data_IF_122051948135
#
_entry.id   IF_122051948135
#
_cell.length_a   1.000
_cell.length_b   1.000
_cell.length_c   1.000
_cell.angle_alpha   90.00
_cell.angle_beta   90.00
_cell.angle_gamma   90.00
#
_symmetry.space_group_name_H-M   'P 1'
#
loop_
_entity.id
_entity.type
_entity.pdbx_description
1 polymer ?
#
# COMPACT_ATOMS: atom_id res chain seq x y z
N UNK A 1 20.56 80.58 65.57
CA UNK A 1 20.51 80.90 64.06
C UNK A 1 20.21 79.76 62.57
N UNK A 2 19.11 79.19 62.76
CA UNK A 2 19.33 78.84 61.29
C UNK A 2 18.99 77.30 61.25
N UNK A 3 18.40 76.08 61.55
CA UNK A 3 18.53 74.76 60.98
C UNK A 3 18.03 74.30 59.89
N UNK A 4 18.65 73.51 59.03
CA UNK A 4 18.17 73.11 58.10
C UNK A 4 17.90 71.45 57.98
N UNK A 5 16.15 71.33 57.73
CA UNK A 5 15.81 70.62 57.86
C UNK A 5 16.08 68.96 57.01
N UNK A 6 16.74 67.77 56.56
CA UNK A 6 16.59 66.86 55.81
C UNK A 6 15.37 65.84 55.75
N UNK A 7 14.97 65.99 54.33
CA UNK A 7 13.71 64.71 54.62
C UNK A 7 14.15 63.78 53.19
N UNK A 8 14.43 62.85 53.98
CA UNK A 8 14.57 61.55 52.91
C UNK A 8 13.18 61.07 52.35
N UNK A 9 13.59 61.19 51.10
CA UNK A 9 12.70 60.54 49.85
C UNK A 9 12.93 59.06 49.83
N UNK A 10 11.86 58.22 50.90
CA UNK A 10 12.20 56.79 50.40
C UNK A 10 11.63 56.45 48.67
N UNK A 11 12.38 56.14 48.01
CA UNK A 11 11.75 55.88 46.70
C UNK A 11 12.21 54.07 46.53
N UNK A 12 10.50 53.63 46.34
CA UNK A 12 10.32 52.44 46.25
C UNK A 12 10.05 51.95 44.51
N UNK A 13 11.18 51.46 44.49
CA UNK A 13 11.13 50.38 43.37
C UNK A 13 10.23 49.69 42.93
N UNK A 14 9.27 49.63 42.15
CA UNK A 14 7.96 48.20 42.37
C UNK A 14 9.10 47.65 41.21
N UNK A 15 9.68 46.52 41.63
CA UNK A 15 9.85 45.35 40.32
C UNK A 15 8.84 45.03 39.82
N UNK A 16 8.40 44.36 38.69
CA UNK A 16 6.73 44.09 37.81
C UNK A 16 7.47 42.87 37.79
N UNK A 17 7.07 41.49 38.22
CA UNK A 17 7.50 40.45 37.80
C UNK A 17 6.67 39.93 36.43
N UNK A 18 7.00 40.36 35.47
CA UNK A 18 6.34 39.66 33.97
C UNK A 18 6.30 38.40 34.44
N UNK A 19 5.32 37.64 34.76
CA UNK A 19 4.68 35.87 34.68
C UNK A 19 4.45 36.02 32.81
N UNK A 20 5.31 35.62 32.32
CA UNK A 20 5.42 34.97 31.17
C UNK A 20 4.75 33.74 31.06
N UNK A 21 3.40 33.83 30.74
CA UNK A 21 2.23 32.63 30.33
C UNK A 21 3.04 31.97 29.49
N UNK A 22 3.95 31.41 29.26
CA UNK A 22 4.26 30.34 28.18
C UNK A 22 2.86 29.76 28.36
N UNK A 23 1.96 29.82 27.08
CA UNK A 23 1.13 29.31 26.74
C UNK A 23 1.33 27.52 26.15
N UNK A 24 1.00 26.69 26.88
CA UNK A 24 0.86 25.28 26.88
C UNK A 24 0.69 25.30 25.10
N UNK A 25 1.43 24.77 24.54
CA UNK A 25 1.09 24.26 22.85
C UNK A 25 -0.32 23.69 23.22
N UNK A 26 -1.20 23.85 22.86
CA UNK A 26 -2.12 22.64 22.83
C UNK A 26 -2.31 22.03 21.64
N UNK A 27 -2.51 20.78 22.49
CA UNK A 27 -2.06 19.22 21.08
C UNK A 27 -2.89 19.65 20.09
N UNK A 28 -2.74 19.52 19.21
CA UNK A 28 -3.39 19.47 17.86
C UNK A 28 -3.94 17.84 17.35
N UNK A 29 -5.36 17.37 17.95
CA UNK A 29 -5.62 16.11 18.23
C UNK A 29 -5.91 15.86 16.44
N UNK A 30 -5.28 15.97 15.41
CA UNK A 30 -5.56 15.53 14.14
C UNK A 30 -3.74 15.50 14.43
N UNK A 31 -3.22 16.54 14.79
CA UNK A 31 -2.02 15.93 13.94
C UNK A 31 -1.08 14.41 15.42
N UNK A 32 -1.95 14.36 16.50
CA UNK A 32 -1.76 13.49 17.29
C UNK A 32 -2.01 12.17 16.85
N UNK A 33 -3.56 11.75 16.20
CA UNK A 33 -4.04 10.93 15.49
C UNK A 33 -3.39 10.65 14.57
N UNK A 34 -2.47 11.57 13.44
CA UNK A 34 -2.02 11.81 12.19
C UNK A 34 -0.50 10.39 12.54
N UNK A 35 0.19 10.86 14.35
CA UNK A 35 0.90 10.20 14.42
C UNK A 35 1.06 8.79 14.76
N UNK A 36 -0.28 8.89 15.58
CA UNK A 36 -0.83 7.30 15.72
C UNK A 36 -0.76 6.07 14.75
N UNK A 37 -1.48 6.68 13.58
CA UNK A 37 -1.93 6.19 12.36
C UNK A 37 -0.60 5.67 11.51
N UNK A 38 0.84 6.57 11.47
CA UNK A 38 2.09 6.56 10.91
C UNK A 38 2.38 5.48 11.92
N UNK A 39 2.57 5.47 13.27
CA UNK A 39 2.99 4.33 14.19
C UNK A 39 2.78 2.99 14.14
N UNK A 40 1.33 2.86 13.48
CA UNK A 40 0.17 1.90 13.87
C UNK A 40 0.74 1.40 12.20
N UNK A 41 0.31 1.85 11.20
CA UNK A 41 1.06 0.98 9.86
C UNK A 41 3.16 1.04 9.99
N UNK A 42 4.01 1.67 10.43
CA UNK A 42 5.20 1.21 10.46
C UNK A 42 5.82 0.67 11.36
N UNK A 43 4.75 0.68 12.64
CA UNK A 43 5.42 -0.66 13.62
C UNK A 43 5.49 -1.95 13.34
N UNK A 44 5.78 -2.82 14.17
CA UNK A 44 6.07 -4.00 14.52
C UNK A 44 4.79 -4.92 13.68
N UNK A 45 4.35 -5.74 13.13
CA UNK A 45 3.07 -6.55 12.35
C UNK A 45 3.48 -7.80 12.74
N UNK A 46 3.58 -8.00 14.18
CA UNK A 46 3.46 -9.68 15.06
C UNK A 46 1.73 -9.93 15.32
N UNK A 47 1.48 -8.89 15.58
CA UNK A 47 -0.17 -9.79 15.89
C UNK A 47 -0.61 -10.63 14.60
N UNK A 48 -1.19 -11.74 14.77
CA UNK A 48 -2.45 -12.59 13.99
C UNK A 48 -3.31 -12.36 13.97
N UNK A 49 -3.53 -11.60 13.07
CA UNK A 49 -5.20 -10.95 12.79
C UNK A 49 -5.81 -11.99 11.85
N UNK A 50 -5.62 -12.73 10.95
CA UNK A 50 -5.96 -13.52 10.21
C UNK A 50 -7.20 -14.76 10.97
N UNK A 51 -7.84 -15.86 9.68
CA UNK A 51 -8.57 -16.34 10.32
C UNK A 51 -8.34 -17.50 11.57
N UNK A 52 -8.85 -18.11 12.46
CA UNK A 52 -8.70 -18.75 13.20
C UNK A 52 -9.30 -20.08 13.26
N UNK A 53 -9.99 -20.10 12.60
CA UNK A 53 -10.39 -21.34 11.80
C UNK A 53 -10.54 -22.04 9.95
N UNK A 54 -10.78 -22.74 9.56
CA UNK A 54 -10.58 -23.10 8.81
C UNK A 54 -10.84 -24.56 8.12
N UNK A 55 -11.71 -25.16 7.03
CA UNK A 55 -11.90 -26.76 6.80
C UNK A 55 -10.62 -27.24 6.43
N UNK A 56 -10.13 -28.53 6.65
CA UNK A 56 -8.94 -29.29 6.51
C UNK A 56 -9.58 -29.82 4.88
N UNK A 57 -7.98 -29.15 4.36
CA UNK A 57 -8.18 -28.86 2.85
C UNK A 57 -8.05 -30.75 2.41
N UNK A 58 -8.90 -30.85 0.81
CA UNK A 58 -8.87 -32.45 0.49
C UNK A 58 -7.77 -31.75 -0.55
N UNK A 59 -6.81 -33.31 -0.62
CA UNK A 59 -5.78 -33.01 -1.48
C UNK A 59 -5.89 -33.33 -3.19
N UNK A 60 -5.27 -33.39 -3.98
CA UNK A 60 -4.85 -33.46 -5.10
C UNK A 60 -5.87 -31.91 -6.12
N UNK A 61 -6.36 -31.08 -5.50
CA UNK A 61 -7.03 -30.25 -6.09
C UNK A 61 -6.00 -29.17 -7.41
N UNK A 62 -6.21 -29.07 -8.43
CA UNK A 62 -6.21 -28.14 -9.65
C UNK A 62 -6.30 -26.78 -9.28
N UNK A 63 -4.93 -26.04 -8.82
CA UNK A 63 -5.24 -24.53 -9.30
C UNK A 63 -4.91 -23.77 -10.32
N UNK A 64 -5.42 -22.57 -10.83
CA UNK A 64 -4.43 -22.09 -11.94
C UNK A 64 -4.49 -20.76 -11.38
N UNK A 65 -3.38 -19.73 -11.55
CA UNK A 65 -2.94 -18.99 -11.34
C UNK A 65 -2.75 -18.03 -12.77
N UNK A 66 -4.31 -16.96 -13.27
CA UNK A 66 -3.74 -16.53 -14.10
C UNK A 66 -3.40 -14.89 -14.02
N UNK A 67 -2.12 -15.20 -14.16
CA UNK A 67 -1.25 -13.81 -13.76
C UNK A 67 -1.55 -12.52 -14.91
N UNK A 68 -1.39 -11.25 -14.71
CA UNK A 68 -1.39 -10.27 -15.60
C UNK A 68 -0.71 -10.26 -16.42
N UNK A 69 0.58 -10.50 -15.99
CA UNK A 69 2.12 -10.37 -16.42
C UNK A 69 3.11 -10.55 -15.26
N UNK A 70 3.78 -11.60 -16.07
CA UNK A 70 4.99 -12.93 -14.83
C UNK A 70 6.43 -11.28 -15.23
N UNK A 71 6.35 -10.50 -15.85
CA UNK A 71 7.57 -9.31 -16.11
C UNK A 71 7.24 -8.48 -14.51
N UNK A 72 5.46 -8.56 -13.83
CA UNK A 72 6.03 -7.71 -13.13
C UNK A 72 5.89 -8.52 -11.83
N UNK A 73 6.79 -7.65 -10.94
CA UNK A 73 7.34 -8.41 -9.61
C UNK A 73 6.38 -9.04 -8.51
N UNK A 74 5.48 -7.75 -8.26
CA UNK A 74 3.99 -8.14 -7.43
C UNK A 74 3.51 -9.70 -8.33
N UNK A 75 2.87 -9.34 -9.46
CA UNK A 75 2.36 -10.83 -10.34
C UNK A 75 3.45 -12.24 -9.60
N UNK A 76 4.30 -11.92 -9.95
CA UNK A 76 5.83 -13.50 -10.26
C UNK A 76 5.45 -13.37 -8.45
N UNK A 77 5.48 -12.95 -7.49
CA UNK A 77 5.70 -13.37 -5.89
C UNK A 77 4.13 -13.54 -5.65
N UNK A 78 3.01 -13.42 -6.11
CA UNK A 78 1.39 -14.15 -5.87
C UNK A 78 1.41 -15.38 -6.37
N UNK A 79 2.10 -15.64 -7.79
CA UNK A 79 2.28 -17.10 -8.38
C UNK A 79 3.02 -18.16 -7.60
N UNK A 80 4.51 -17.52 -6.94
CA UNK A 80 5.00 -18.35 -6.60
C UNK A 80 4.93 -18.47 -4.84
N UNK A 81 4.21 -17.62 -4.00
CA UNK A 81 3.53 -18.25 -2.75
C UNK A 81 1.99 -18.88 -3.10
N UNK A 82 1.38 -18.67 -3.85
CA UNK A 82 0.13 -19.81 -4.33
C UNK A 82 0.48 -20.85 -4.68
N UNK A 83 1.73 -21.27 -5.19
CA UNK A 83 2.10 -22.06 -5.59
C UNK A 83 2.80 -23.12 -4.09
N UNK A 84 3.64 -22.07 -3.43
CA UNK A 84 4.19 -22.52 -2.47
C UNK A 84 3.18 -23.51 -1.38
N UNK A 85 1.57 -22.26 -0.98
CA UNK A 85 1.48 -22.70 -0.23
C UNK A 85 0.52 -23.93 -0.31
N UNK A 86 0.13 -23.99 -1.90
CA UNK A 86 -1.01 -25.06 -2.38
C UNK A 86 0.15 -26.58 -2.25
N UNK A 87 1.51 -26.34 -2.09
CA UNK A 87 2.37 -27.65 -2.39
C UNK A 87 2.34 -28.35 -0.64
N UNK A 88 2.04 -27.15 0.26
CA UNK A 88 1.55 -28.14 1.48
C UNK A 88 0.79 -28.32 1.98
N UNK A 89 -0.04 -29.03 0.68
CA UNK A 89 -1.58 -29.30 1.21
C UNK A 89 -1.50 -29.88 -0.10
N UNK A 90 -0.94 -30.89 -0.85
CA UNK A 90 -1.47 -31.28 -1.61
C UNK A 90 -1.92 -31.27 -3.65
N UNK A 91 -1.82 -29.75 -3.43
CA UNK A 91 -2.31 -28.83 -4.50
C UNK A 91 -1.42 -28.57 -6.01
N UNK A 92 -2.07 -29.02 -6.87
CA UNK A 92 -0.96 -28.52 -7.79
C UNK A 92 -1.57 -27.03 -8.31
N UNK A 93 -0.34 -26.05 -9.03
CA UNK A 93 -0.74 -24.93 -9.24
C UNK A 93 0.00 -24.56 -10.68
N UNK A 94 -0.49 -24.08 -11.79
CA UNK A 94 -0.50 -23.69 -12.73
C UNK A 94 -0.28 -22.61 -12.94
N UNK A 95 0.65 -21.76 -13.51
CA UNK A 95 0.90 -20.59 -13.74
C UNK A 95 0.76 -20.14 -15.20
N UNK A 96 -0.24 -19.58 -15.30
CA UNK A 96 -0.60 -18.76 -16.97
C UNK A 96 -0.40 -17.09 -16.96
N UNK A 97 0.79 -16.47 -18.01
CA UNK A 97 1.25 -15.53 -18.16
C UNK A 97 -0.28 -14.87 -18.99
N UNK A 98 -0.51 -13.92 -18.73
CA UNK A 98 -1.19 -12.75 -19.44
C UNK A 98 -0.62 -12.17 -20.22
N UNK A 99 0.52 -11.93 -20.41
CA UNK A 99 1.07 -10.98 -20.92
C UNK A 99 1.13 -9.62 -21.05
N UNK A 100 0.55 -9.12 -20.01
CA UNK A 100 0.65 -7.46 -19.92
C UNK A 100 -0.81 -7.42 -20.42
N UNK A 101 -1.67 -7.60 -21.28
CA UNK A 101 -2.85 -7.73 -22.46
C UNK A 101 -3.70 -7.79 -21.70
N UNK A 102 -5.11 -7.64 -22.08
CA UNK A 102 -6.22 -7.31 -21.76
C UNK A 102 -6.90 -8.82 -22.70
N UNK A 103 -6.23 -9.00 -23.81
CA UNK A 103 -6.39 -10.53 -24.93
C UNK A 103 -5.86 -11.33 -24.39
N UNK A 104 -4.61 -11.18 -23.69
CA UNK A 104 -3.56 -12.42 -23.08
C UNK A 104 -4.60 -12.35 -21.50
N UNK A 105 -4.81 -11.90 -20.86
CA UNK A 105 -6.17 -12.47 -19.87
C UNK A 105 -7.00 -12.83 -19.87
N UNK A 106 -8.02 -12.56 -21.26
CA UNK A 106 -9.16 -13.63 -21.83
C UNK A 106 -8.57 -14.62 -22.36
N UNK A 107 -7.16 -14.89 -22.89
CA UNK A 107 -7.19 -16.31 -23.14
C UNK A 107 -6.53 -17.07 -21.80
N UNK A 108 -5.78 -16.71 -21.20
CA UNK A 108 -5.41 -16.89 -20.11
C UNK A 108 -6.31 -17.76 -19.20
N UNK A 109 -7.53 -16.75 -18.93
CA UNK A 109 -8.48 -17.41 -18.18
C UNK A 109 -8.96 -18.63 -18.80
N UNK A 110 -9.63 -18.48 -20.25
CA UNK A 110 -10.20 -19.68 -21.10
C UNK A 110 -9.00 -20.65 -21.08
N UNK A 111 -8.34 -20.45 -21.00
CA UNK A 111 -6.97 -21.85 -20.81
C UNK A 111 -6.83 -22.24 -18.84
N UNK A 112 -7.29 -21.52 -18.35
CA UNK A 112 -7.22 -22.52 -16.94
C UNK A 112 -8.69 -23.30 -16.83
N UNK A 113 -9.96 -22.51 -17.82
CA UNK A 113 -11.25 -23.23 -17.36
C UNK A 113 -11.37 -24.47 -18.61
N UNK A 114 -10.56 -24.38 -19.78
CA UNK A 114 -10.09 -25.90 -20.59
C UNK A 114 -9.28 -26.64 -19.72
N UNK A 115 -8.20 -26.69 -18.80
CA UNK A 115 -7.84 -27.54 -18.00
C UNK A 115 -8.52 -28.01 -16.95
N UNK A 116 -9.66 -27.86 -16.79
CA UNK A 116 -10.58 -27.51 -15.94
C UNK A 116 -9.83 -27.74 -14.04
N UNK A 117 -9.85 -26.96 -14.08
CA UNK A 117 -9.18 -26.57 -12.64
C UNK A 117 -10.48 -26.88 -11.93
N UNK A 118 -10.16 -27.05 -9.77
CA UNK A 118 -10.60 -26.54 -9.25
C UNK A 118 -11.28 -25.08 -8.69
N UNK A 119 -10.40 -24.54 -8.82
CA UNK A 119 -10.29 -23.06 -8.95
C UNK A 119 -9.09 -22.42 -9.89
N UNK A 120 -9.30 -20.74 -9.86
CA UNK A 120 -8.64 -19.79 -10.41
C UNK A 120 -8.41 -19.03 -9.23
N UNK A 121 -7.06 -18.12 -9.27
CA UNK A 121 -6.55 -17.47 -8.61
C UNK A 121 -6.10 -16.40 -9.72
N UNK A 122 -6.79 -15.12 -10.10
CA UNK A 122 -6.30 -13.65 -11.10
C UNK A 122 -6.05 -12.19 -10.48
N UNK A 123 -4.97 -11.64 -10.71
CA UNK A 123 -4.98 -10.27 -10.35
C UNK A 123 -5.19 -9.57 -11.61
N UNK A 124 -6.15 -10.17 -12.68
CA UNK A 124 -6.76 -8.89 -13.52
C UNK A 124 -7.73 -8.38 -12.89
N UNK A 125 -8.54 -7.32 -13.80
CA UNK A 125 -9.20 -6.49 -13.63
C UNK A 125 -10.75 -7.27 -13.80
N UNK A 126 -11.48 -7.95 -12.72
CA UNK A 126 -13.12 -8.14 -12.70
C UNK A 126 -13.80 -8.38 -13.94
N UNK A 127 -13.99 -6.40 -13.78
CA UNK A 127 -14.95 -6.27 -14.37
C UNK A 127 -14.84 -6.15 -15.51
N UNK A 128 -13.73 -6.21 -16.22
CA UNK A 128 -13.74 -6.72 -17.69
C UNK A 128 -13.87 -7.78 -18.26
N UNK A 129 -13.41 -8.54 -17.22
CA UNK A 129 -13.33 -10.29 -17.79
C UNK A 129 -14.62 -10.91 -17.00
N UNK A 130 -15.91 -10.30 -16.50
CA UNK A 130 -17.17 -11.19 -15.86
C UNK A 130 -17.32 -11.85 -17.02
N UNK A 131 -18.12 -11.67 -18.37
CA UNK A 131 -18.33 -12.88 -18.58
C UNK A 131 -17.62 -14.56 -18.36
N UNK A 132 -16.17 -14.50 -18.71
CA UNK A 132 -15.39 -15.58 -18.69
C UNK A 132 -15.37 -15.73 -17.10
N UNK A 133 -15.60 -15.01 -16.10
CA UNK A 133 -15.40 -15.40 -14.84
C UNK A 133 -16.72 -16.10 -14.75
N UNK A 134 -17.90 -15.75 -14.90
CA UNK A 134 -19.44 -16.59 -15.10
C UNK A 134 -19.27 -17.57 -15.62
N UNK A 135 -18.73 -17.85 -16.91
CA UNK A 135 -18.27 -19.36 -17.99
C UNK A 135 -17.72 -20.20 -16.45
N UNK A 136 -16.65 -19.94 -16.25
CA UNK A 136 -15.83 -20.81 -14.97
C UNK A 136 -16.75 -20.82 -14.26
N UNK A 137 -17.63 -20.20 -13.60
CA UNK A 137 -19.16 -20.34 -12.37
C UNK A 137 -19.28 -21.36 -12.57
N UNK A 138 -19.89 -21.11 -13.76
CA UNK A 138 -21.52 -22.27 -14.19
C UNK A 138 -20.30 -23.63 -14.46
N UNK A 139 -19.56 -23.29 -14.64
CA UNK A 139 -18.71 -24.79 -14.90
C UNK A 139 -18.39 -25.21 -13.40
N UNK A 140 -18.27 -24.58 -12.43
CA UNK A 140 -18.32 -24.88 -10.98
C UNK A 140 -17.09 -24.89 -10.73
N UNK A 141 -15.87 -24.28 -11.49
CA UNK A 141 -14.60 -23.67 -11.04
C UNK A 141 -15.02 -22.40 -9.96
N UNK A 142 -14.23 -22.39 -8.85
CA UNK A 142 -14.34 -21.32 -8.30
C UNK A 142 -13.76 -19.91 -8.77
N UNK A 143 -13.66 -18.83 -8.54
CA UNK A 143 -12.83 -17.63 -8.65
C UNK A 143 -12.25 -16.74 -7.55
N UNK A 144 -11.29 -16.73 -7.34
CA UNK A 144 -10.68 -15.61 -6.72
C UNK A 144 -9.81 -14.53 -7.12
N UNK A 145 -10.32 -13.25 -7.02
CA UNK A 145 -9.24 -11.76 -6.84
C UNK A 145 -8.16 -11.70 -6.15
N UNK A 146 -6.91 -12.03 -6.81
CA UNK A 146 -5.49 -10.61 -5.67
C UNK A 146 -5.98 -9.44 -6.65
N UNK A 147 -6.07 -8.05 -6.28
CA UNK A 147 -6.12 -6.75 -6.64
C UNK A 147 -7.13 -6.67 -8.12
N UNK A 148 -7.99 -7.70 -7.97
CA UNK A 148 -9.03 -7.66 -9.41
C UNK A 148 -9.86 -6.74 -9.14
N UNK A 149 -10.58 -5.96 -7.89
CA UNK A 149 -11.38 -4.95 -8.13
C UNK A 149 -10.83 -3.98 -6.98
N UNK A 150 -11.60 -2.48 -7.02
CA UNK A 150 -11.43 -1.61 -5.96
C UNK A 150 -10.99 -2.03 -4.90
N UNK A 151 -12.28 -3.10 -4.24
CA UNK A 151 -11.56 -3.10 -2.64
C UNK A 151 -11.43 -4.37 -2.34
N UNK A 152 -11.34 -4.77 -1.17
CA UNK A 152 -11.42 -6.50 -0.49
C UNK A 152 -12.56 -6.71 -0.17
N UNK A 153 -12.63 -8.31 -0.12
CA UNK A 153 -13.71 -8.68 0.27
C UNK A 153 -14.84 -9.29 -0.98
N UNK A 154 -16.26 -10.39 -0.68
CA UNK A 154 -16.61 -10.75 -1.40
C UNK A 154 -16.90 -9.72 -2.62
N UNK A 155 -17.19 -10.57 -4.13
CA UNK A 155 -17.53 -9.51 -5.21
C UNK A 155 -18.31 -10.65 -6.13
N UNK A 156 -19.39 -10.63 -5.88
CA UNK A 156 -20.79 -11.22 -6.42
C UNK A 156 -20.67 -10.82 -7.69
N UNK A 157 -20.86 -9.70 -7.64
CA UNK A 157 -21.78 -8.62 -8.68
C UNK A 157 -20.52 -8.90 -10.21
N UNK A 158 -19.41 -9.56 -10.09
CA UNK A 158 -18.30 -9.94 -10.92
C UNK A 158 -18.45 -11.11 -11.10
N UNK A 159 -18.61 -12.14 -9.86
CA UNK A 159 -18.68 -13.32 -9.97
C UNK A 159 -17.10 -13.66 -9.25
N UNK A 160 -16.61 -13.25 -8.82
CA UNK A 160 -15.59 -13.63 -7.56
C UNK A 160 -15.80 -14.01 -5.66
N UNK A 161 -15.95 -15.02 -5.86
CA UNK A 161 -15.33 -15.32 -4.15
C UNK A 161 -15.54 -14.81 -3.02
N UNK A 162 -13.89 -14.07 -3.50
CA UNK A 162 -13.45 -13.25 -2.70
C UNK A 162 -12.01 -12.42 -3.51
N UNK A 163 -12.00 -10.88 -3.20
CA UNK A 163 -10.92 -10.09 -3.79
C UNK A 163 -10.04 -10.10 -2.51
N UNK A 164 -8.83 -10.25 -2.38
CA UNK A 164 -7.87 -10.37 -1.53
C UNK A 164 -7.47 -9.06 -1.93
N UNK A 165 -6.90 -8.73 -0.89
CA UNK A 165 -6.02 -6.94 -0.87
C UNK A 165 -6.37 -6.17 0.43
N UNK A 166 -4.97 -5.76 0.14
CA UNK A 166 -5.35 -4.50 1.67
C UNK A 166 -6.54 -3.40 0.91
N UNK A 167 -7.11 -2.66 2.00
CA UNK A 167 -7.44 -1.57 1.68
C UNK A 167 -7.06 -0.62 1.16
N UNK A 168 -7.76 0.18 0.03
CA UNK A 168 -6.81 0.57 -0.52
C UNK A 168 -7.14 2.52 0.32
N UNK A 169 -7.54 2.68 1.18
CA UNK A 169 -8.31 3.58 1.66
C UNK A 169 -6.94 3.82 2.96
N UNK A 170 -6.46 2.45 3.52
CA UNK A 170 -5.65 2.42 4.26
C UNK A 170 -4.43 2.57 3.73
N UNK A 171 -3.95 2.04 2.89
CA UNK A 171 -2.67 2.46 1.90
C UNK A 171 -2.65 4.42 1.63
N UNK A 172 -3.40 4.69 1.18
CA UNK A 172 -3.84 6.28 0.84
C UNK A 172 -3.61 7.15 2.52
N UNK A 173 -4.54 6.52 3.22
CA UNK A 173 -4.09 7.27 4.71
C UNK A 173 -2.61 7.01 5.09
N UNK A 174 -1.79 6.00 5.25
CA UNK A 174 -0.60 5.32 5.67
C UNK A 174 0.05 6.34 4.74
N UNK A 175 0.18 6.53 3.52
CA UNK A 175 1.00 7.60 2.71
C UNK A 175 1.00 8.86 2.82
N UNK A 176 -0.16 9.56 3.45
CA UNK A 176 -0.93 10.78 3.67
C UNK A 176 -0.60 11.37 4.53
N UNK A 177 -1.10 10.14 6.24
CA UNK A 177 -0.44 10.41 7.38
C UNK A 177 1.19 10.81 7.54
N UNK A 178 1.95 10.02 7.38
CA UNK A 178 3.36 10.27 6.68
C UNK A 178 4.02 11.38 6.12
N UNK A 179 3.18 12.05 5.26
CA UNK A 179 3.67 13.24 4.56
C UNK A 179 3.23 14.74 5.35
N UNK A 180 1.98 14.34 6.01
CA UNK A 180 1.16 15.06 6.96
C UNK A 180 2.63 15.43 8.14
N UNK A 181 2.85 14.31 8.81
CA UNK A 181 3.68 14.59 9.90
C UNK A 181 4.92 14.73 9.55
N UNK A 182 5.75 14.34 8.52
CA UNK A 182 7.08 14.46 7.86
C UNK A 182 6.92 16.14 7.27
N UNK A 183 5.70 16.48 7.23
CA UNK A 183 6.18 18.25 6.64
C UNK A 183 5.51 18.84 7.80
N UNK A 184 5.24 18.70 9.28
CA UNK A 184 4.95 19.31 9.81
C UNK A 184 3.40 19.80 10.02
N UNK A 185 2.43 18.90 8.97
CA UNK A 185 1.04 19.70 8.73
C UNK A 185 1.30 20.81 7.47
N UNK A 186 2.39 20.56 6.85
CA UNK A 186 2.70 22.48 5.61
C UNK A 186 2.61 21.93 4.74
N UNK A 187 2.28 20.47 4.00
CA UNK A 187 2.80 19.44 3.00
C UNK A 187 2.00 20.44 1.49
N UNK A 188 2.98 20.02 0.61
CA UNK A 188 2.62 20.80 -0.85
C UNK A 188 3.09 19.06 -2.00
N UNK A 189 1.67 18.78 -2.30
CA UNK A 189 1.38 17.32 -2.86
C UNK A 189 0.81 17.28 -4.20
N UNK A 190 1.69 16.79 -5.35
CA UNK A 190 1.33 16.18 -6.36
C UNK A 190 0.62 15.07 -6.30
N UNK A 191 -0.44 14.48 -6.20
CA UNK A 191 -1.05 12.90 -6.08
C UNK A 191 -1.26 12.23 -7.54
N UNK A 192 -0.48 11.12 -8.18
CA UNK A 192 -0.23 10.69 -9.52
C UNK A 192 -1.27 9.13 -8.97
N UNK A 193 -1.52 8.62 -9.97
CA UNK A 193 -2.77 7.74 -10.10
C UNK A 193 -2.25 6.93 -11.75
N UNK A 194 -3.05 5.66 -11.69
CA UNK A 194 -3.48 4.75 -12.69
C UNK A 194 -4.80 4.57 -13.30
N UNK A 195 -5.81 5.52 -13.11
CA UNK A 195 -7.57 5.43 -13.00
C UNK A 195 -8.08 4.45 -13.89
N UNK A 196 -7.40 3.68 -14.97
CA UNK A 196 -7.95 2.88 -15.32
C UNK A 196 -7.52 1.19 -14.59
N UNK A 197 -7.55 1.38 -13.31
CA UNK A 197 -6.94 0.53 -12.69
C UNK A 197 -8.07 1.12 -10.91
N UNK A 198 -9.58 0.46 -11.01
CA UNK A 198 -9.95 1.16 -9.99
C UNK A 198 -9.17 0.64 -8.51
N UNK A 199 -8.84 -0.19 -8.02
CA UNK A 199 -7.90 0.00 -7.02
C UNK A 199 -6.74 1.17 -6.72
N UNK A 200 -6.06 1.15 -7.84
CA UNK A 200 -4.90 2.37 -8.21
C UNK A 200 -5.78 3.99 -7.81
N UNK A 201 -6.77 4.08 -8.57
CA UNK A 201 -7.45 5.04 -8.62
C UNK A 201 -8.13 5.45 -6.76
N UNK A 202 -8.50 4.11 -6.12
CA UNK A 202 -9.29 4.58 -4.61
C UNK A 202 -8.24 4.49 -3.69
N UNK A 203 -6.75 4.24 -3.92
CA UNK A 203 -5.49 4.65 -2.99
C UNK A 203 -4.96 5.94 -3.56
N UNK A 204 -5.18 6.61 -4.49
CA UNK A 204 -4.94 7.95 -4.99
C UNK A 204 -6.21 8.63 -4.41
N UNK A 205 -7.73 8.18 -4.24
CA UNK A 205 -8.46 9.63 -3.97
C UNK A 205 -8.31 9.50 -2.25
N UNK A 206 -7.82 7.93 -1.77
CA UNK A 206 -7.67 8.16 -0.45
C UNK A 206 -6.89 9.36 -0.17
N UNK A 207 -5.41 9.13 -0.36
CA UNK A 207 -4.35 10.16 -0.61
C UNK A 207 -4.70 11.46 -0.38
N UNK A 208 -5.29 11.87 -1.34
CA UNK A 208 -5.96 12.93 -1.95
C UNK A 208 -6.91 13.74 -0.78
N UNK A 209 -8.21 12.55 -0.26
CA UNK A 209 -8.80 13.20 1.20
C UNK A 209 -8.16 13.33 2.45
N UNK A 210 -7.34 12.26 2.21
CA UNK A 210 -6.26 12.67 3.57
C UNK A 210 -5.69 14.02 4.14
N UNK A 211 -4.44 13.97 2.47
CA UNK A 211 -4.16 15.63 2.53
C UNK A 211 -5.00 16.99 2.57
N UNK A 212 -5.89 16.78 2.38
CA UNK A 212 -7.12 18.20 2.25
C UNK A 212 -7.68 18.09 3.47
N UNK A 213 -7.84 16.88 4.72
CA UNK A 213 -8.21 17.23 5.93
C UNK A 213 -6.74 17.74 6.52
N UNK A 214 -6.10 18.16 6.55
CA UNK A 214 -4.97 18.57 6.64
C UNK A 214 -5.25 20.61 6.36
N UNK A 215 -5.63 21.28 7.66
CA UNK A 215 -5.55 22.62 7.24
C UNK A 215 -4.11 23.54 6.31
N UNK A 216 -3.42 23.18 7.07
CA UNK A 216 -1.84 24.03 6.72
C UNK A 216 -1.09 22.84 5.33
N UNK A 217 -1.58 21.62 4.57
CA UNK A 217 -1.07 21.17 3.63
C UNK A 217 -2.16 21.51 2.54
N UNK A 218 -1.92 20.87 1.54
CA UNK A 218 -2.53 21.57 -0.08
C UNK A 218 -1.96 20.42 -1.30
N UNK A 219 -2.92 19.70 -1.40
CA UNK A 219 -3.04 19.01 -2.91
C UNK A 219 -3.26 20.08 -4.15
N UNK A 220 -1.65 20.05 -5.08
CA UNK A 220 -1.48 20.65 -6.26
C UNK A 220 -2.24 20.42 -7.38
N UNK A 221 -2.38 19.08 -7.52
CA UNK A 221 -2.56 18.74 -8.64
C UNK A 221 -3.10 16.97 -8.65
N UNK A 222 -3.69 16.38 -9.18
CA UNK A 222 -4.26 14.96 -8.92
C UNK A 222 -3.86 14.45 -10.80
N UNK A 223 -2.95 13.74 -10.43
CA UNK A 223 -2.87 12.99 -11.96
C UNK A 223 -3.00 12.23 -12.54
N UNK A 224 -3.77 11.49 -13.40
CA UNK A 224 -3.81 9.70 -13.82
C UNK A 224 -3.01 10.08 -15.17
N UNK A 225 -2.10 8.97 -15.07
CA UNK A 225 -1.83 8.42 -16.38
C UNK A 225 -1.81 7.12 -16.80
N UNK A 226 -2.22 6.41 -17.59
CA UNK A 226 -1.96 5.26 -18.04
C UNK A 226 -0.80 4.11 -17.73
N UNK A 227 -0.93 3.46 -17.28
CA UNK A 227 0.26 2.45 -16.81
C UNK A 227 1.63 2.41 -17.85
N UNK A 228 0.94 2.02 -19.23
CA UNK A 228 1.49 1.98 -20.84
C UNK A 228 2.06 2.99 -20.95
N UNK A 229 2.00 4.18 -20.28
CA UNK A 229 2.42 5.53 -20.90
C UNK A 229 4.01 5.92 -19.82
N UNK A 230 3.72 5.20 -18.11
CA UNK A 230 4.71 5.89 -17.14
C UNK A 230 6.06 6.50 -17.97
N UNK A 231 6.59 5.18 -18.99
CA UNK A 231 8.05 5.47 -19.48
C UNK A 231 8.16 6.77 -19.75
N UNK A 232 6.69 7.05 -20.46
CA UNK A 232 6.83 8.68 -21.38
C UNK A 232 6.65 9.81 -20.84
N UNK A 233 5.29 9.50 -19.95
CA UNK A 233 5.38 10.96 -19.28
C UNK A 233 5.78 11.46 -18.34
N UNK A 234 6.03 10.70 -17.32
CA UNK A 234 6.60 10.60 -15.90
C UNK A 234 7.62 11.29 -15.96
N UNK A 235 8.75 11.23 -16.94
CA UNK A 235 10.03 12.17 -16.53
C UNK A 235 9.52 13.80 -17.33
N UNK A 236 8.58 13.82 -18.23
CA UNK A 236 8.43 15.36 -18.41
C UNK A 236 7.32 16.11 -17.03
N UNK A 237 6.68 15.24 -16.66
CA UNK A 237 5.88 15.49 -15.72
C UNK A 237 6.49 16.14 -14.15
N UNK A 238 7.10 15.31 -13.90
CA UNK A 238 7.88 15.63 -13.04
C UNK A 238 8.97 16.75 -12.53
N UNK A 239 9.07 17.14 -13.95
CA UNK A 239 9.76 18.52 -14.28
C UNK A 239 9.22 19.59 -14.24
N UNK A 240 7.61 19.15 -15.20
CA UNK A 240 6.52 20.25 -15.24
C UNK A 240 6.56 20.45 -13.96
N UNK A 241 5.87 19.75 -13.01
CA UNK A 241 5.45 19.72 -11.35
C UNK A 241 6.46 20.97 -10.71
N UNK A 242 7.93 20.68 -11.03
CA UNK A 242 8.77 21.12 -9.95
C UNK A 242 9.15 22.34 -10.61
N UNK A 243 9.09 22.86 -11.98
CA UNK A 243 8.90 24.09 -12.62
C UNK A 243 7.36 25.31 -12.31
N UNK A 244 6.47 23.99 -12.05
CA UNK A 244 5.18 25.08 -12.41
C UNK A 244 4.79 25.43 -10.42
N UNK A 245 5.37 24.25 -9.32
CA UNK A 245 4.96 24.43 -8.48
C UNK A 245 6.15 25.29 -7.09
N UNK A 246 7.50 24.70 -7.43
CA UNK A 246 8.39 25.09 -6.77
C UNK A 246 8.83 23.78 -5.44
N UNK A 247 10.12 24.05 -4.90
CA UNK A 247 10.37 23.15 -3.48
C UNK A 247 10.16 24.07 -2.32
N UNK A 248 9.35 23.06 -1.47
CA UNK A 248 9.51 21.73 -1.78
C UNK A 248 8.28 21.29 -1.78
N UNK A 249 8.66 19.42 -2.31
CA UNK A 249 7.63 19.25 -3.33
C UNK A 249 7.45 17.84 -2.66
N UNK A 250 5.89 16.98 -2.52
CA UNK A 250 5.74 15.70 -2.16
C UNK A 250 5.05 15.29 -3.18
N UNK A 251 5.08 14.03 -3.96
CA UNK A 251 4.76 13.49 -5.19
C UNK A 251 4.67 11.78 -4.43
N UNK A 252 2.69 12.06 -4.82
CA UNK A 252 2.83 10.43 -4.20
C UNK A 252 2.18 9.35 -5.40
N UNK A 253 2.49 8.12 -5.30
CA UNK A 253 2.37 7.20 -6.38
C UNK A 253 1.47 6.11 -5.54
N UNK A 254 1.19 5.61 -6.19
CA UNK A 254 -0.30 4.23 -6.32
C UNK A 254 1.05 3.11 -6.38
N UNK A 255 2.00 3.38 -7.21
CA UNK A 255 3.30 2.06 -7.69
C UNK A 255 4.18 2.53 -7.55
N UNK A 256 5.47 1.49 -6.55
CA UNK A 256 6.83 2.11 -6.54
C UNK A 256 7.60 2.18 -7.97
N UNK A 257 7.16 2.02 -9.30
CA UNK A 257 7.50 1.68 -10.42
C UNK A 257 7.96 3.17 -11.39
N UNK A 258 6.56 3.35 -10.94
CA UNK A 258 6.55 5.09 -11.28
C UNK A 258 8.16 6.09 -10.86
N UNK A 259 8.32 5.63 -9.50
CA UNK A 259 9.28 6.36 -9.40
C UNK A 259 10.86 5.86 -10.33
N UNK A 260 11.47 5.17 -10.51
CA UNK A 260 11.61 4.71 -11.58
C UNK A 260 12.19 5.52 -12.74
N UNK A 261 10.95 6.03 -13.55
CA UNK A 261 11.16 6.95 -14.00
C UNK A 261 10.99 8.47 -13.77
N UNK A 262 10.62 8.56 -13.10
CA UNK A 262 10.71 10.16 -12.03
C UNK A 262 12.49 10.18 -11.57
N UNK A 263 12.77 9.76 -11.04
CA UNK A 263 14.04 9.79 -9.94
C UNK A 263 14.83 10.26 -11.23
N UNK A 264 15.48 9.80 -12.42
CA UNK A 264 15.84 10.13 -13.58
C UNK A 264 16.48 11.64 -13.66
N UNK A 265 14.85 11.86 -14.01
CA UNK A 265 14.52 13.48 -14.24
C UNK A 265 14.90 14.46 -13.33
N UNK A 266 14.67 14.03 -11.89
CA UNK A 266 14.59 14.90 -10.92
C UNK A 266 16.57 15.08 -10.71
N UNK A 267 17.43 14.09 -10.81
CA UNK A 267 18.51 14.27 -11.24
C UNK A 267 19.33 14.95 -11.86
N UNK A 268 18.61 14.45 -13.21
CA UNK A 268 19.19 15.48 -14.28
C UNK A 268 18.65 17.07 -14.25
N UNK A 269 17.83 17.25 -13.53
CA UNK A 269 17.49 18.66 -13.11
C UNK A 269 18.20 19.35 -12.00
N UNK A 270 19.04 18.72 -11.74
CA UNK A 270 20.11 19.03 -10.03
C UNK A 270 19.37 19.07 -9.23
N UNK A 271 18.21 18.80 -9.14
CA UNK A 271 17.38 18.78 -7.57
C UNK A 271 17.90 18.12 -6.46
N UNK A 272 17.92 18.48 -5.04
CA UNK A 272 18.08 17.90 -4.20
C UNK A 272 16.99 16.49 -3.40
N UNK A 273 17.22 15.60 -3.22
CA UNK A 273 16.44 14.77 -2.85
C UNK A 273 15.41 15.16 -1.46
N UNK A 274 15.98 16.19 -1.03
CA UNK A 274 15.14 17.23 0.42
C UNK A 274 14.63 18.10 -0.08
N UNK A 275 14.42 18.68 -1.26
CA UNK A 275 13.38 19.33 -2.14
C UNK A 275 12.23 18.70 -2.82
N UNK A 276 12.26 17.21 -3.20
CA UNK A 276 11.68 16.24 -3.94
C UNK A 276 11.05 14.93 -3.38
N UNK A 277 10.34 14.75 -2.50
CA UNK A 277 9.91 13.86 -2.01
C UNK A 277 8.86 12.53 -2.29
N UNK A 278 9.44 11.24 -2.74
CA UNK A 278 8.57 10.30 -3.12
C UNK A 278 7.79 9.93 -2.37
N UNK A 279 6.83 9.55 -1.69
CA UNK A 279 5.90 8.25 -1.47
C UNK A 279 4.61 7.74 -2.30
N UNK A 280 4.98 6.58 -2.11
CA UNK A 280 4.23 5.55 -2.74
C UNK A 280 4.11 4.11 -2.45
N UNK A 281 3.53 3.05 -2.91
CA UNK A 281 3.40 2.23 -2.72
C UNK A 281 3.32 0.61 -3.48
N UNK A 282 2.90 -0.10 -3.11
CA UNK A 282 3.54 -1.83 -3.41
C UNK A 282 4.46 -2.40 -2.69
N UNK A 283 5.69 -1.59 -2.38
CA UNK A 283 6.66 -2.40 -1.70
C UNK A 283 7.57 -3.14 -3.01
N UNK A 284 8.38 -2.57 -4.06
CA UNK A 284 8.88 -3.37 -5.06
C UNK A 284 10.72 -3.84 -4.56
N UNK A 285 11.15 -4.16 -4.57
CA UNK A 285 12.21 -4.32 -4.49
C UNK A 285 13.36 -3.44 -4.87
N UNK A 286 13.04 -2.48 -5.73
CA UNK A 286 13.65 -1.27 -5.82
C UNK A 286 13.72 0.11 -5.15
N UNK A 287 12.46 0.05 -4.35
CA UNK A 287 12.06 1.10 -3.90
C UNK A 287 12.63 0.76 -1.93
N UNK A 288 12.86 -0.61 -1.75
CA UNK A 288 13.20 -1.06 -0.89
C UNK A 288 15.29 -0.68 -0.56
N UNK A 289 15.54 -0.62 -2.00
CA UNK A 289 16.68 -0.46 -2.25
C UNK A 289 16.93 1.10 -2.30
N UNK A 290 16.18 1.99 -3.01
CA UNK A 290 16.55 4.02 -2.70
C UNK A 290 16.31 3.77 -1.38
N UNK A 291 15.43 3.49 -0.52
CA UNK A 291 14.87 3.83 0.53
C UNK A 291 16.14 4.03 1.86
N UNK A 292 16.58 2.11 1.31
CA UNK A 292 18.34 1.60 2.14
C UNK A 292 19.54 2.87 1.69
N UNK A 293 19.11 3.13 0.55
CA UNK A 293 20.84 4.22 -0.09
C UNK A 293 20.28 5.65 0.86
N UNK A 294 19.32 5.42 0.90
CA UNK A 294 19.46 7.06 1.39
C UNK A 294 19.58 8.00 -0.03
N UNK A 295 19.03 9.26 0.00
CA UNK A 295 19.35 10.07 -0.68
C UNK A 295 18.59 9.80 -2.16
N UNK A 296 17.70 9.50 -2.40
CA UNK A 296 17.41 8.54 -3.69
C UNK A 296 15.92 9.72 -4.18
N UNK A 297 15.34 10.63 -3.61
CA UNK A 297 14.13 11.32 -3.70
C UNK A 297 12.85 10.45 -2.79
N UNK A 298 12.99 8.57 -3.18
CA UNK A 298 11.99 7.69 -2.55
C UNK A 298 12.77 7.96 -1.26
N UNK A 299 11.58 8.37 -0.31
CA UNK A 299 11.99 7.89 1.32
C UNK A 299 10.83 6.79 1.94
N UNK A 300 9.31 6.59 1.01
CA UNK A 300 8.64 5.77 1.72
C UNK A 300 8.17 4.96 0.52
N UNK A 301 7.34 3.89 1.13
CA UNK A 301 6.47 2.70 0.80
C UNK A 301 5.62 2.13 1.21
N UNK A 302 3.80 2.32 1.08
CA UNK A 302 2.98 1.08 1.83
C UNK A 302 3.53 -0.02 1.13
N UNK A 303 4.10 -0.88 1.57
CA UNK A 303 3.80 -2.30 1.47
C UNK A 303 2.99 -3.28 1.65
N UNK A 304 2.82 -4.45 0.96
CA UNK A 304 2.24 -5.44 0.52
C UNK A 304 2.85 -6.77 0.91
N UNK A 305 2.03 -7.68 1.73
CA UNK A 305 2.88 -8.95 2.06
C UNK A 305 2.20 -9.86 1.14
N UNK A 306 3.07 -10.22 0.07
CA UNK A 306 2.49 -10.64 -1.70
C UNK A 306 2.76 -12.44 -0.86
N UNK A 307 4.00 -12.54 -0.01
CA UNK A 307 3.28 -14.15 0.20
C UNK A 307 2.46 -13.93 1.21
N UNK A 308 2.19 -13.78 2.02
CA UNK A 308 0.90 -14.25 2.87
C UNK A 308 -0.19 -13.48 2.34
N UNK A 309 -0.20 -12.52 1.24
CA UNK A 309 -1.74 -12.95 0.24
C UNK A 309 -1.89 -14.55 -0.87
N UNK A 310 -0.61 -14.69 -0.65
CA UNK A 310 -0.75 -16.16 -1.93
C UNK A 310 -0.84 -17.55 -0.50
N UNK A 311 -1.02 -17.32 0.78
CA UNK A 311 -1.07 -18.46 1.46
C UNK A 311 -2.79 -17.97 1.88
N UNK A 312 -3.09 -16.67 2.24
CA UNK A 312 -4.46 -16.35 2.13
C UNK A 312 -5.57 -16.68 0.72
N UNK A 313 -4.91 -16.82 -0.32
CA UNK A 313 -5.62 -17.20 -1.28
C UNK A 313 -6.00 -18.95 -1.60
N UNK A 314 -5.03 -19.80 -1.20
CA UNK A 314 -5.08 -20.91 -0.85
C UNK A 314 -6.01 -21.06 0.00
N UNK A 315 -6.43 -20.56 1.59
CA UNK A 315 -7.53 -20.38 1.97
C UNK A 315 -8.78 -20.49 2.03
N UNK A 316 -8.67 -19.31 1.31
CA UNK A 316 -10.31 -18.75 0.45
C UNK A 316 -10.63 -20.17 -0.30
N UNK A 317 -9.64 -20.45 -1.36
CA UNK A 317 -10.07 -21.54 -2.19
C UNK A 317 -10.44 -22.42 -1.05
N UNK A 318 -9.85 -23.07 -0.35
CA UNK A 318 -10.28 -24.33 0.65
C UNK A 318 -11.65 -24.31 0.90
N UNK A 319 -11.82 -22.46 1.67
CA UNK A 319 -12.98 -22.37 2.08
C UNK A 319 -14.06 -22.50 1.03
N UNK A 320 -14.45 -22.22 -0.09
CA UNK A 320 -15.06 -21.93 -1.19
C UNK A 320 -15.44 -23.48 -1.34
N UNK A 321 -14.33 -24.49 -2.09
CA UNK A 321 -14.14 -25.86 -1.93
C UNK A 321 -15.49 -26.60 -0.84
N UNK A 322 -15.15 -26.15 0.41
CA UNK A 322 -16.15 -26.64 1.38
C UNK A 322 -17.44 -25.80 1.78
N UNK A 323 -17.54 -24.88 0.78
CA UNK A 323 -18.76 -24.05 0.69
C UNK A 323 -19.06 -23.34 1.87
N UNK A 324 -18.00 -22.98 2.66
CA UNK A 324 -17.62 -22.06 3.95
C UNK A 324 -17.48 -20.17 3.03
N UNK A 325 -18.28 -19.51 4.11
CA UNK A 325 -17.76 -18.21 3.73
C UNK A 325 -16.42 -17.61 3.68
N UNK A 326 -16.19 -16.74 3.19
CA UNK A 326 -14.75 -15.78 3.11
C UNK A 326 -14.22 -15.75 4.33
N UNK A 327 -13.03 -15.59 4.85
CA UNK A 327 -12.45 -15.15 6.18
C UNK A 327 -12.79 -14.36 6.45
N UNK A 328 -13.21 -13.20 5.73
CA UNK A 328 -13.29 -11.69 5.96
C UNK A 328 -12.10 -11.03 6.47
N UNK A 329 -10.64 -11.47 6.28
CA UNK A 329 -9.93 -11.50 6.63
C UNK A 329 -8.75 -9.72 5.82
N UNK A 330 -8.48 -8.53 6.02
CA UNK A 330 -8.12 -7.91 5.23
C UNK A 330 -7.06 -7.36 5.61
N UNK A 331 -5.88 -7.62 5.07
CA UNK A 331 -4.48 -7.04 5.54
C UNK A 331 -4.08 -5.58 5.59
N UNK A 332 -3.12 -5.41 6.82
CA UNK A 332 -2.62 -4.29 7.41
C UNK A 332 -1.37 -3.57 6.19
N UNK A 333 -1.51 -2.32 5.59
CA UNK A 333 -0.12 -2.08 4.83
C UNK A 333 0.34 -1.99 5.78
N UNK A 334 2.00 -2.29 5.52
CA UNK A 334 3.15 -1.74 6.24
C UNK A 334 3.93 -0.25 5.67
N UNK A 335 4.13 0.68 5.82
CA UNK A 335 4.65 1.77 5.92
C UNK A 335 6.00 1.92 6.10
N UNK A 336 7.14 1.57 5.04
CA UNK A 336 8.87 1.13 5.34
C UNK A 336 9.09 2.61 5.21
N UNK A 337 9.59 3.19 6.06
CA UNK A 337 10.65 4.10 5.82
C UNK A 337 12.64 3.70 6.15
N UNK A 338 13.23 5.10 6.25
CA UNK A 338 14.36 4.92 6.53
C UNK A 338 14.49 3.94 7.79
N UNK A 339 14.06 4.41 8.94
CA UNK A 339 14.05 4.30 10.64
C UNK A 339 13.82 2.61 10.42
N UNK A 340 12.82 1.92 9.91
CA UNK A 340 12.24 0.96 9.68
C UNK A 340 12.80 -0.15 8.68
N UNK A 341 13.87 -0.39 7.95
CA UNK A 341 13.61 -0.50 6.36
C UNK A 341 14.50 -1.98 6.80
N UNK A 342 14.78 -2.18 7.87
CA UNK A 342 15.38 -3.74 8.20
C UNK A 342 14.52 -4.41 8.52
N UNK A 343 13.20 -3.90 8.82
CA UNK A 343 12.21 -4.92 9.91
C UNK A 343 11.39 -5.65 8.76
N UNK A 344 10.47 -6.38 9.36
CA UNK A 344 9.77 -7.45 8.85
C UNK A 344 9.69 -7.41 7.09
N UNK A 345 11.22 -8.12 7.37
CA UNK A 345 11.25 -9.18 6.10
C UNK A 345 12.19 -8.02 4.65
N UNK A 346 12.55 -6.40 5.49
CA UNK A 346 13.01 -5.63 4.83
C UNK A 346 14.85 -5.64 4.46
N UNK A 347 15.24 -6.98 5.42
CA UNK A 347 16.39 -7.22 5.10
C UNK A 347 16.55 -8.27 3.25
N UNK A 348 15.41 -8.35 3.14
CA UNK A 348 15.06 -9.31 1.62
C UNK A 348 14.48 -8.68 0.39
N UNK A 349 14.15 -7.27 1.02
CA UNK A 349 13.77 -6.09 0.03
C UNK A 349 12.05 -6.58 -0.18
N UNK A 350 11.29 -6.74 1.03
CA UNK A 350 9.91 -7.54 0.36
C UNK A 350 9.66 -6.94 2.30
N UNK A 351 8.49 -7.32 2.28
CA UNK A 351 7.29 -7.38 3.12
C UNK A 351 7.14 -8.49 3.44
N UNK A 352 7.52 -9.35 5.05
CA UNK A 352 7.23 -10.50 5.47
C UNK A 352 6.74 -9.56 6.84
N UNK A 353 5.43 -9.79 7.33
CA UNK A 353 5.04 -10.00 8.99
C UNK A 353 5.30 -10.72 9.38
N UNK A 354 6.17 -10.07 10.61
CA UNK A 354 6.48 -11.06 12.02
C UNK A 354 5.54 -11.73 12.43
N UNK A 355 4.07 -12.10 11.95
CA UNK A 355 3.19 -12.47 12.83
C UNK A 355 2.73 -14.36 12.53
N UNK A 356 4.00 -15.09 12.13
CA UNK A 356 4.20 -16.09 12.27
C UNK A 356 3.09 -16.71 10.88
N UNK A 357 2.57 -15.73 9.78
CA UNK A 357 1.38 -16.34 9.16
C UNK A 357 1.30 -17.58 8.55
N UNK A 358 2.55 -18.57 7.96
CA UNK A 358 2.79 -19.59 7.60
C UNK A 358 2.23 -20.41 8.10
N UNK A 359 3.16 -20.14 9.81
CA UNK A 359 2.54 -21.44 10.94
C UNK A 359 1.16 -21.31 11.10
N UNK A 360 0.57 -20.59 11.11
CA UNK A 360 -1.04 -20.30 11.24
C UNK A 360 -2.00 -20.82 10.65
N UNK A 361 -1.91 -20.24 9.03
CA UNK A 361 -1.83 -21.47 8.16
C UNK A 361 -1.98 -22.72 7.95
N UNK A 362 -0.91 -23.38 8.58
CA UNK A 362 -0.27 -24.85 8.49
C UNK A 362 -1.13 -25.27 9.30
N UNK A 363 -1.11 -25.04 10.80
CA UNK A 363 -2.28 -25.30 11.54
C UNK A 363 -3.43 -25.09 11.60
N UNK A 364 -4.11 -24.37 10.78
CA UNK A 364 -5.63 -24.43 10.31
C UNK A 364 -5.46 -25.41 9.14
N UNK A 365 -4.75 -25.71 8.27
CA UNK A 365 -5.20 -26.35 7.64
C UNK A 365 -5.15 -28.31 8.02
N UNK A 366 -3.79 -28.30 9.29
CA UNK A 366 -3.51 -30.04 9.88
C UNK A 366 -2.27 -30.22 9.76
N UNK A 367 -1.74 -29.32 9.20
CA UNK A 367 -0.45 -29.71 8.36
C UNK A 367 0.37 -29.37 9.45
N UNK A 368 1.61 -30.45 9.74
CA UNK A 368 2.35 -30.72 10.89
C UNK A 368 3.71 -29.92 10.54
#
# INVERSE_FOLDING_TARGET
MRGLGWKWILGGTAAGIAIGLAGAAMADPFMDEVKAEVVKFAGPQSDWRGPTAAPKPDAGKKVAYMSTDEQNDASREWGQAIKEAAAKIGWEVTIIDGHGTPEGWQQGLNQAIALKVDGIVTNADAASLKPIIKDANDKGIVVIGIHATAFPGPQPDVGLFVNIQQDPRDIGRAQADWIIQHSDGKARVVVTSHCEYAIACAKAHATEARINDCKGCKVLEFNSSPISEVAQRQPALVTAWVQKYGTPLYITSVADYTADYQIPALRAGGLDPKDVIIVSADGNKSAYERIRAGGQYQLVTASEPYKMQGYQAVDELNRAFHKMPPSGFVQTPYLVTPENINAEGGDKNTFIPSNNYEQHYLALWGVK
#
